data_IF_292912543379
#
_entry.id   IF_292912543379
#
_cell.length_a   1.000
_cell.length_b   1.000
_cell.length_c   1.000
_cell.angle_alpha   90.00
_cell.angle_beta   90.00
_cell.angle_gamma   90.00
#
_symmetry.space_group_name_H-M   'P 1'
#
loop_
_entity.id
_entity.type
_entity.pdbx_description
1 polymer ?
#
# COMPACT_ATOMS: atom_id res chain seq x y z
N UNK A 1 -32.64 -79.01 25.06
CA UNK A 1 -34.36 -79.37 25.02
C UNK A 1 -35.29 -77.94 25.82
N UNK A 2 -36.23 -77.53 25.67
CA UNK A 2 -36.82 -77.49 24.60
C UNK A 2 -37.24 -76.30 23.57
N UNK A 3 -37.29 -76.39 22.23
CA UNK A 3 -37.56 -75.19 21.58
C UNK A 3 -39.23 -74.24 21.87
N UNK A 4 -39.02 -72.93 21.62
CA UNK A 4 -40.31 -71.95 21.71
C UNK A 4 -40.21 -71.32 20.33
N UNK A 5 -41.03 -71.70 19.41
CA UNK A 5 -41.50 -70.84 18.53
C UNK A 5 -42.23 -69.66 18.43
N UNK A 6 -41.80 -68.47 17.82
CA UNK A 6 -42.11 -67.40 18.00
C UNK A 6 -42.91 -67.10 16.42
N UNK A 7 -43.81 -66.55 16.52
CA UNK A 7 -45.13 -66.02 15.39
C UNK A 7 -44.39 -64.76 15.26
N UNK A 8 -43.85 -64.48 13.59
CA UNK A 8 -44.33 -63.06 12.86
C UNK A 8 -45.68 -62.67 12.32
N UNK A 9 -45.47 -61.59 12.93
CA UNK A 9 -46.83 -60.18 12.53
C UNK A 9 -46.19 -59.99 11.60
N UNK A 10 -47.18 -59.82 10.20
CA UNK A 10 -46.88 -58.71 9.38
C UNK A 10 -47.38 -57.26 9.98
N UNK A 11 -46.77 -56.36 9.77
CA UNK A 11 -47.78 -55.17 10.04
C UNK A 11 -47.14 -54.13 8.42
N UNK A 12 -48.59 -54.58 7.51
CA UNK A 12 -48.18 -53.74 6.36
C UNK A 12 -48.49 -51.82 6.38
N UNK A 13 -48.04 -51.00 6.30
CA UNK A 13 -47.80 -49.94 6.47
C UNK A 13 -48.36 -49.34 5.46
N UNK A 14 -49.27 -48.69 4.50
CA UNK A 14 -49.77 -48.09 3.78
C UNK A 14 -48.54 -47.25 2.79
N UNK A 15 -48.57 -47.15 1.54
CA UNK A 15 -47.80 -46.40 0.86
C UNK A 15 -48.28 -44.92 1.11
N UNK A 16 -46.87 -44.30 1.00
CA UNK A 16 -46.54 -42.89 1.19
C UNK A 16 -45.81 -42.51 -0.26
N UNK A 17 -46.38 -41.88 -0.91
CA UNK A 17 -46.11 -41.26 -2.10
C UNK A 17 -44.99 -40.11 -1.85
N UNK A 18 -43.71 -40.56 -2.16
CA UNK A 18 -43.06 -39.72 -1.75
C UNK A 18 -42.55 -38.80 -2.89
N UNK A 19 -43.30 -37.93 -3.72
CA UNK A 19 -42.88 -36.99 -4.55
C UNK A 19 -42.07 -36.16 -4.04
N UNK A 20 -40.73 -36.60 -4.37
CA UNK A 20 -39.14 -35.84 -4.44
C UNK A 20 -39.34 -34.44 -5.27
N UNK A 21 -39.55 -33.57 -4.11
CA UNK A 21 -38.88 -32.54 -4.27
C UNK A 21 -37.27 -32.36 -4.38
N UNK A 22 -36.84 -32.01 -5.52
CA UNK A 22 -35.39 -32.12 -5.88
C UNK A 22 -35.41 -30.49 -6.00
N UNK A 23 -35.49 -29.52 -4.24
CA UNK A 23 -34.77 -28.11 -4.32
C UNK A 23 -33.28 -28.38 -5.01
N UNK A 24 -33.33 -27.99 -6.18
CA UNK A 24 -31.88 -27.46 -6.84
C UNK A 24 -31.66 -26.48 -5.80
N UNK A 25 -30.69 -26.33 -5.32
CA UNK A 25 -29.84 -25.35 -4.96
C UNK A 25 -28.99 -24.66 -5.84
N UNK A 26 -29.98 -23.60 -6.15
CA UNK A 26 -28.83 -22.59 -7.42
C UNK A 26 -27.93 -22.22 -6.61
N UNK A 27 -26.70 -22.87 -6.41
CA UNK A 27 -25.45 -22.08 -6.40
C UNK A 27 -24.80 -21.15 -6.53
N UNK A 28 -25.14 -19.97 -6.96
CA UNK A 28 -24.66 -19.24 -7.77
C UNK A 28 -23.72 -18.20 -7.10
N UNK A 29 -22.62 -19.19 -7.80
CA UNK A 29 -21.03 -18.92 -7.39
C UNK A 29 -20.70 -17.40 -7.87
N UNK A 30 -20.74 -16.47 -7.36
CA UNK A 30 -20.28 -15.36 -6.93
C UNK A 30 -18.51 -15.19 -7.29
N UNK A 31 -18.02 -15.59 -8.92
CA UNK A 31 -17.07 -15.62 -9.11
C UNK A 31 -16.45 -14.10 -8.98
N UNK A 32 -15.74 -14.26 -7.80
CA UNK A 32 -14.92 -12.68 -8.06
C UNK A 32 -13.92 -12.59 -9.25
N UNK A 33 -14.03 -11.12 -9.34
CA UNK A 33 -13.13 -11.01 -10.84
C UNK A 33 -11.86 -11.07 -9.97
N UNK A 34 -10.84 -11.38 -11.60
CA UNK A 34 -9.79 -10.88 -10.68
C UNK A 34 -8.95 -9.75 -10.41
N UNK A 35 -8.21 -9.09 -9.86
CA UNK A 35 -8.21 -7.72 -9.08
C UNK A 35 -7.77 -6.65 -10.36
N UNK A 36 -7.09 -6.99 -11.61
CA UNK A 36 -7.21 -6.25 -12.38
C UNK A 36 -8.33 -6.01 -13.78
N UNK A 37 -9.49 -6.47 -13.22
CA UNK A 37 -10.34 -6.36 -13.81
C UNK A 37 -12.11 -6.19 -13.28
N UNK A 38 -11.14 -5.11 -12.00
CA UNK A 38 -12.19 -4.56 -10.71
C UNK A 38 -11.45 -3.14 -11.13
N UNK A 39 -12.91 -2.07 -10.70
CA UNK A 39 -12.77 -0.41 -11.19
C UNK A 39 -12.17 -0.22 -10.14
N UNK A 40 -11.41 1.05 -10.01
CA UNK A 40 -10.61 1.15 -9.06
C UNK A 40 -11.30 1.36 -7.72
N UNK A 41 -12.30 1.96 -7.77
CA UNK A 41 -13.27 2.15 -6.43
C UNK A 41 -13.71 0.86 -5.46
N UNK A 42 -13.38 -0.28 -6.06
CA UNK A 42 -13.18 -1.84 -5.53
C UNK A 42 -12.02 -2.32 -4.73
N UNK A 43 -10.67 -1.39 -5.56
CA UNK A 43 -9.36 -1.69 -5.44
C UNK A 43 -9.14 -0.91 -4.05
N UNK A 44 -9.73 0.46 -3.91
CA UNK A 44 -9.14 1.04 -2.49
C UNK A 44 -9.17 0.32 -1.25
N UNK A 45 -10.19 -0.25 -0.80
CA UNK A 45 -9.93 -1.11 0.37
C UNK A 45 -8.48 -1.68 0.36
N UNK A 46 -8.29 -2.60 -0.70
CA UNK A 46 -6.78 -3.19 -0.74
C UNK A 46 -5.85 -2.28 -0.32
N UNK A 47 -5.78 -1.15 -1.32
CA UNK A 47 -4.34 -0.14 -1.36
C UNK A 47 -4.27 0.10 0.15
N UNK A 48 -5.51 0.61 0.66
CA UNK A 48 -5.82 0.89 2.21
C UNK A 48 -5.25 -0.14 3.07
N UNK A 49 -5.52 -1.10 3.17
CA UNK A 49 -5.47 -2.19 4.22
C UNK A 49 -3.48 -1.96 3.93
N UNK A 50 -2.97 -1.97 3.05
CA UNK A 50 -1.58 -1.26 3.46
C UNK A 50 -0.70 -0.08 3.51
N UNK A 51 -1.78 0.62 2.99
CA UNK A 51 -1.66 2.08 3.11
C UNK A 51 -1.59 2.74 4.15
N UNK A 52 -2.87 2.34 4.96
CA UNK A 52 -3.34 2.87 5.78
C UNK A 52 -4.74 3.41 5.76
N UNK A 53 -6.21 3.42 6.10
CA UNK A 53 -7.22 4.10 5.72
C UNK A 53 -7.25 5.42 5.41
N UNK A 54 -6.09 6.31 6.49
CA UNK A 54 -5.92 7.73 6.57
C UNK A 54 -5.15 8.00 5.67
N UNK A 55 -4.16 6.81 4.85
CA UNK A 55 -3.02 7.22 4.48
C UNK A 55 -1.79 7.38 5.16
N UNK A 56 -1.81 6.55 5.77
CA UNK A 56 -0.93 6.59 7.30
C UNK A 56 -0.62 4.86 7.58
N UNK A 57 0.46 4.58 6.53
CA UNK A 57 0.68 3.18 6.92
C UNK A 57 1.25 2.60 8.21
N UNK A 58 1.10 1.33 8.80
CA UNK A 58 1.39 0.95 9.96
C UNK A 58 2.53 -0.51 9.42
N UNK A 59 2.88 -0.82 8.29
CA UNK A 59 2.98 -1.94 7.58
C UNK A 59 4.82 -1.67 7.29
N UNK A 60 5.78 -2.27 7.77
CA UNK A 60 7.11 -1.93 7.85
C UNK A 60 7.34 -1.73 6.16
N UNK A 61 8.39 -0.65 5.82
CA UNK A 61 9.42 -0.23 4.55
C UNK A 61 7.80 0.15 3.73
N UNK A 62 6.32 0.05 3.72
CA UNK A 62 5.74 0.82 3.41
C UNK A 62 5.10 1.87 3.56
N UNK A 63 4.85 2.95 2.58
CA UNK A 63 4.68 4.11 2.43
C UNK A 63 3.57 4.68 3.05
N UNK A 64 3.63 5.54 3.85
CA UNK A 64 2.27 6.46 3.99
C UNK A 64 2.17 7.40 2.57
N UNK A 65 0.96 7.58 2.48
CA UNK A 65 0.55 8.27 0.95
C UNK A 65 -0.21 9.44 1.52
N UNK A 66 -0.51 9.77 2.62
CA UNK A 66 -1.69 11.21 3.06
C UNK A 66 -0.75 12.41 2.53
N UNK A 67 -1.80 13.11 1.89
CA UNK A 67 -1.18 14.36 1.55
C UNK A 67 -0.17 14.22 0.55
N UNK A 68 0.30 13.50 -0.09
CA UNK A 68 1.51 13.07 -1.45
C UNK A 68 0.45 14.14 -2.17
N UNK A 69 1.22 14.95 -3.15
CA UNK A 69 1.34 15.85 -4.90
C UNK A 69 0.35 15.00 -5.62
N UNK A 70 -0.46 15.56 -6.09
CA UNK A 70 -1.57 14.07 -6.60
C UNK A 70 -0.68 14.08 -8.09
N UNK A 71 -0.03 15.04 -8.78
CA UNK A 71 0.73 14.63 -10.08
C UNK A 71 2.20 13.67 -9.31
N UNK A 72 3.07 14.00 -8.21
CA UNK A 72 4.21 13.13 -7.92
C UNK A 72 3.18 11.32 -7.73
N UNK A 73 2.21 11.16 -6.92
CA UNK A 73 1.06 10.11 -6.91
C UNK A 73 0.41 9.52 -8.67
N UNK A 74 0.35 10.09 -8.98
CA UNK A 74 -0.10 9.76 -10.76
C UNK A 74 1.63 9.32 -11.28
N UNK A 75 2.22 10.12 -11.46
CA UNK A 75 3.58 9.36 -11.96
C UNK A 75 4.06 7.91 -11.10
N UNK A 76 3.99 7.91 -9.95
CA UNK A 76 4.50 6.76 -9.47
C UNK A 76 3.06 5.55 -9.62
N UNK A 77 2.14 6.02 -9.46
CA UNK A 77 1.42 4.58 -10.09
C UNK A 77 1.66 4.44 -11.71
N UNK A 78 1.64 5.59 -12.64
CA UNK A 78 1.94 4.84 -13.79
C UNK A 78 2.99 4.13 -13.93
N UNK A 79 4.53 4.53 -13.07
CA UNK A 79 5.38 3.46 -13.37
C UNK A 79 5.44 2.55 -12.56
N UNK A 80 4.74 2.52 -12.03
CA UNK A 80 4.57 0.79 -11.35
C UNK A 80 3.94 0.39 -11.96
N UNK A 81 2.30 0.54 -12.62
CA UNK A 81 1.25 0.21 -14.02
C UNK A 81 2.31 -0.34 -14.77
N UNK A 82 3.30 0.31 -15.50
CA UNK A 82 4.02 0.44 -16.82
C UNK A 82 5.07 -0.57 -16.48
N UNK A 83 5.29 -0.75 -14.78
CA UNK A 83 6.82 -1.41 -14.52
C UNK A 83 8.04 -1.33 -14.72
N UNK A 84 8.12 0.40 -14.69
CA UNK A 84 9.05 1.35 -14.80
C UNK A 84 9.97 1.26 -14.00
N UNK A 85 8.74 1.16 -12.62
CA UNK A 85 9.04 0.86 -11.17
C UNK A 85 8.92 -0.01 -10.69
N UNK A 86 9.77 -0.78 -10.08
CA UNK A 86 9.84 -2.24 -9.86
C UNK A 86 9.35 -2.52 -8.86
N UNK A 87 8.31 -2.56 -8.27
CA UNK A 87 7.60 -3.16 -6.76
C UNK A 87 6.79 -3.97 -7.00
N UNK A 88 7.01 -5.53 -6.34
CA UNK A 88 5.94 -6.26 -7.02
C UNK A 88 4.62 -6.74 -6.53
N UNK A 89 4.40 -6.16 -5.30
CA UNK A 89 3.16 -6.36 -4.89
C UNK A 89 2.06 -4.51 -5.63
N UNK A 90 3.04 -3.65 -5.56
CA UNK A 90 2.76 -2.42 -5.99
C UNK A 90 2.50 -2.82 -7.59
N UNK A 91 2.98 -3.25 -8.71
CA UNK A 91 2.97 -3.67 -9.57
C UNK A 91 1.72 -4.62 -9.75
N UNK A 92 1.52 -5.35 -9.32
CA UNK A 92 0.21 -6.35 -9.47
C UNK A 92 -1.19 -5.15 -9.12
N UNK A 93 -1.05 -4.38 -8.04
CA UNK A 93 -2.07 -3.46 -7.63
C UNK A 93 -2.57 -2.25 -8.62
N UNK A 94 -1.46 -2.22 -9.41
CA UNK A 94 -1.42 -0.52 -10.45
C UNK A 94 -2.40 -1.58 -11.62
N UNK A 95 -1.87 -2.72 -12.09
CA UNK A 95 -2.31 -3.44 -13.56
C UNK A 95 -3.72 -3.28 -13.56
N UNK A 96 -3.44 -3.11 -14.92
CA UNK A 96 -4.83 -2.79 -15.87
C UNK A 96 -5.49 -1.24 -14.91
N UNK A 97 -5.53 -0.85 -14.51
CA UNK A 97 -5.74 0.81 -14.19
C UNK A 97 -5.65 2.03 -15.41
N UNK A 98 -6.70 2.36 -15.76
CA UNK A 98 -6.87 3.26 -16.59
C UNK A 98 -5.73 4.44 -15.91
N UNK A 99 -5.64 5.90 -17.08
CA UNK A 99 -4.53 7.08 -16.90
C UNK A 99 -6.10 7.41 -16.33
N UNK A 100 -7.20 7.30 -16.40
CA UNK A 100 -8.61 7.92 -15.66
C UNK A 100 -8.30 7.53 -14.00
N UNK A 101 -8.02 5.94 -13.50
CA UNK A 101 -8.24 5.90 -12.54
C UNK A 101 -6.94 6.43 -11.97
N UNK A 102 -5.91 5.94 -12.53
CA UNK A 102 -4.67 6.78 -11.78
C UNK A 102 -4.88 8.13 -11.41
N UNK A 103 -5.21 9.00 -12.35
CA UNK A 103 -5.68 10.35 -11.38
C UNK A 103 -6.59 10.03 -10.61
N UNK A 104 -7.59 9.74 -10.67
CA UNK A 104 -8.82 9.39 -9.70
C UNK A 104 -8.03 8.97 -8.06
N UNK A 105 -7.15 7.88 -8.22
CA UNK A 105 -6.33 7.15 -6.96
C UNK A 105 -5.34 8.67 -6.27
N UNK A 106 -5.06 9.30 -7.26
CA UNK A 106 -3.90 10.68 -6.96
C UNK A 106 -4.72 11.49 -6.31
N UNK A 107 -5.54 12.04 -7.00
CA UNK A 107 -6.99 12.89 -6.28
C UNK A 107 -7.10 12.48 -4.98
N UNK A 108 -7.73 11.25 -4.44
CA UNK A 108 -7.96 10.62 -3.42
C UNK A 108 -6.59 10.75 -2.48
N UNK A 109 -5.75 10.52 -3.14
CA UNK A 109 -4.45 10.30 -1.97
C UNK A 109 -4.16 11.65 -1.45
N UNK A 110 -3.95 13.12 -2.54
CA UNK A 110 -3.74 14.37 -2.01
C UNK A 110 -4.48 14.69 -0.51
N UNK A 111 -6.03 14.39 -0.76
CA UNK A 111 -6.47 14.98 0.29
C UNK A 111 -6.67 14.13 1.00
N UNK A 112 -6.38 13.18 1.45
CA UNK A 112 -5.93 12.41 2.95
C UNK A 112 -4.93 13.35 3.74
N UNK A 113 -5.47 13.08 4.94
CA UNK A 113 -4.65 13.69 5.81
C UNK A 113 -3.10 13.78 5.69
N UNK A 114 -2.27 14.62 5.76
CA UNK A 114 -0.70 14.04 5.76
C UNK A 114 -0.15 13.12 7.02
N UNK A 115 0.36 12.47 6.93
CA UNK A 115 0.81 11.58 8.04
C UNK A 115 1.16 12.46 9.41
N UNK A 116 1.44 11.46 10.62
CA UNK A 116 1.87 12.32 11.90
C UNK A 116 3.05 12.04 12.06
N UNK A 117 3.74 12.40 12.52
CA UNK A 117 4.90 12.33 12.86
C UNK A 117 4.91 10.90 13.75
N UNK A 118 6.44 10.58 13.69
CA UNK A 118 6.71 9.35 14.88
C UNK A 118 6.49 10.34 16.70
N UNK A 119 5.52 9.55 17.10
CA UNK A 119 5.62 10.09 18.44
C UNK A 119 6.54 9.37 19.29
N UNK A 120 7.52 9.44 19.24
CA UNK A 120 8.60 9.21 20.49
C UNK A 120 9.29 10.41 21.47
N UNK A 121 10.20 10.85 21.96
CA UNK A 121 11.42 11.56 22.63
C UNK A 121 12.23 11.69 21.41
N UNK A 122 12.47 12.54 20.93
CA UNK A 122 13.85 12.44 19.44
C UNK A 122 14.99 12.63 20.25
N UNK A 123 15.92 11.84 19.72
CA UNK A 123 17.47 11.60 19.93
C UNK A 123 18.04 13.08 18.80
N UNK A 124 18.58 14.77 19.90
CA UNK A 124 18.57 15.96 19.36
C UNK A 124 19.60 15.45 18.67
N UNK A 125 20.51 14.39 18.89
CA UNK A 125 22.04 14.26 18.24
C UNK A 125 21.62 13.91 16.72
N UNK A 126 20.88 12.81 16.64
CA UNK A 126 20.36 12.66 15.52
C UNK A 126 19.49 13.61 14.19
N UNK A 127 18.75 13.89 15.39
CA UNK A 127 17.87 15.35 14.79
C UNK A 127 18.94 16.67 14.05
N UNK A 128 19.99 16.80 14.63
CA UNK A 128 20.66 17.66 14.45
C UNK A 128 21.42 17.41 13.35
N UNK A 129 21.91 16.39 13.41
CA UNK A 129 22.65 15.27 11.84
C UNK A 129 22.06 15.44 10.97
N UNK A 130 21.01 15.12 11.20
CA UNK A 130 19.95 14.84 9.94
C UNK A 130 19.49 16.10 9.30
N UNK A 131 19.15 16.92 9.76
CA UNK A 131 18.88 18.28 9.73
C UNK A 131 19.86 19.35 8.98
N UNK A 132 21.19 18.85 9.57
CA UNK A 132 22.66 19.53 8.83
C UNK A 132 22.89 18.95 7.50
N UNK A 133 22.48 17.10 7.52
CA UNK A 133 22.30 16.97 6.07
C UNK A 133 21.41 17.61 5.32
N UNK A 134 20.30 17.49 5.67
CA UNK A 134 19.13 18.01 4.39
C UNK A 134 19.78 19.56 4.47
N UNK A 135 20.09 20.34 5.10
CA UNK A 135 20.57 21.68 4.66
C UNK A 135 21.51 21.47 3.61
N UNK A 136 23.19 20.87 3.81
CA UNK A 136 24.15 20.61 3.08
C UNK A 136 23.53 20.10 1.93
N UNK A 137 22.82 19.44 1.58
CA UNK A 137 22.42 19.02 0.29
C UNK A 137 21.39 19.08 0.06
N UNK A 138 20.66 20.59 0.33
CA UNK A 138 19.73 21.42 -0.22
C UNK A 138 18.20 20.60 -0.73
N UNK A 139 18.19 19.63 0.74
CA UNK A 139 17.22 18.84 0.14
C UNK A 139 15.52 19.45 0.50
N UNK A 140 15.54 20.95 0.95
CA UNK A 140 14.56 21.76 1.01
C UNK A 140 14.13 22.77 -0.47
N UNK A 141 15.25 22.80 -0.98
CA UNK A 141 15.15 23.60 -2.44
C UNK A 141 14.10 22.53 -3.75
N UNK A 142 13.56 21.90 -3.57
CA UNK A 142 12.98 20.72 -4.28
C UNK A 142 11.54 20.57 -3.37
N UNK A 143 12.33 19.81 -1.96
CA UNK A 143 10.96 19.44 -1.17
C UNK A 143 10.20 20.33 -0.91
N UNK A 144 10.91 21.87 -0.73
CA UNK A 144 10.16 23.10 0.18
C UNK A 144 10.59 23.31 1.50
N UNK A 145 10.67 24.22 2.00
CA UNK A 145 11.10 24.02 3.58
C UNK A 145 10.42 23.43 4.36
N UNK A 146 9.28 23.22 4.40
CA UNK A 146 8.18 22.12 5.28
C UNK A 146 8.47 20.52 4.73
N UNK A 147 8.97 20.27 3.65
CA UNK A 147 9.27 19.17 3.39
C UNK A 147 7.47 18.70 2.41
N UNK A 148 6.85 19.15 2.29
CA UNK A 148 5.24 18.79 2.36
C UNK A 148 5.49 18.37 0.50
N UNK A 149 6.81 18.78 0.09
CA UNK A 149 7.05 18.39 -1.51
C UNK A 149 5.77 19.62 -2.22
N UNK A 150 5.20 19.06 -4.08
CA UNK A 150 4.95 19.71 -4.75
C UNK A 150 4.96 19.08 -5.85
N UNK A 151 4.22 19.32 -6.69
CA UNK A 151 3.69 19.09 -8.46
C UNK A 151 4.53 17.53 -8.05
N UNK A 152 5.80 16.92 -9.07
CA UNK A 152 6.02 15.56 -9.33
C UNK A 152 7.07 15.38 -7.81
N UNK A 153 7.33 16.46 -7.17
CA UNK A 153 8.34 15.69 -5.87
C UNK A 153 7.77 15.66 -4.51
N UNK A 154 7.76 14.77 -3.65
CA UNK A 154 7.50 14.31 -2.70
C UNK A 154 7.47 14.77 -1.50
N UNK A 155 5.94 14.37 -0.52
CA UNK A 155 6.42 14.79 0.67
C UNK A 155 6.96 13.97 1.23
N UNK A 156 8.20 14.52 1.89
CA UNK A 156 8.57 13.61 2.66
C UNK A 156 8.77 13.74 4.29
N UNK A 157 8.11 15.25 4.97
CA UNK A 157 7.63 15.20 6.04
C UNK A 157 6.81 13.99 6.88
N UNK A 158 7.19 13.72 7.91
CA UNK A 158 5.95 12.85 8.26
C UNK A 158 5.86 11.35 7.98
N UNK A 159 6.94 10.82 6.49
CA UNK A 159 6.97 10.06 6.04
C UNK A 159 7.64 8.86 6.76
N UNK A 160 7.38 7.28 6.77
CA UNK A 160 8.00 6.54 7.61
C UNK A 160 9.13 6.32 7.38
N UNK A 161 10.32 6.15 8.40
CA UNK A 161 11.70 6.45 8.66
C UNK A 161 11.96 5.42 8.00
N UNK A 162 11.73 3.61 7.96
CA UNK A 162 12.55 2.89 7.25
C UNK A 162 11.99 2.27 6.10
N UNK A 163 11.03 3.59 5.35
CA UNK A 163 10.54 3.43 4.07
C UNK A 163 11.73 5.42 3.69
N UNK A 164 11.49 5.82 3.79
CA UNK A 164 12.54 7.02 3.99
C UNK A 164 14.11 6.31 3.21
N UNK A 165 14.66 5.64 4.60
CA UNK A 165 15.61 4.78 4.69
C UNK A 165 15.83 3.79 3.30
N UNK A 166 14.86 3.07 2.55
CA UNK A 166 14.74 2.27 1.71
C UNK A 166 15.06 2.84 1.15
N UNK A 167 14.27 3.90 0.10
CA UNK A 167 13.98 5.09 -0.42
C UNK A 167 15.32 5.78 -0.92
N UNK A 168 16.34 6.64 -0.34
CA UNK A 168 17.47 6.94 -0.32
C UNK A 168 18.24 6.08 -0.91
N UNK A 169 18.41 4.77 -0.34
CA UNK A 169 19.33 3.48 -0.69
C UNK A 169 19.01 3.58 -1.82
N UNK A 170 17.61 2.92 -2.51
CA UNK A 170 17.66 2.67 -3.76
C UNK A 170 17.32 3.60 -4.75
N UNK A 171 17.77 4.98 -4.44
CA UNK A 171 18.03 5.92 -5.75
C UNK A 171 19.77 5.61 -5.78
N UNK A 172 20.76 5.73 -4.14
CA UNK A 172 21.93 5.50 -4.43
C UNK A 172 22.54 3.93 -5.31
N UNK A 173 21.31 3.49 -5.26
CA UNK A 173 22.06 1.74 -6.01
C UNK A 173 21.27 1.37 -7.29
N UNK A 174 20.65 2.80 -7.72
CA UNK A 174 20.06 2.42 -8.73
C UNK A 174 18.62 1.49 -9.33
N UNK A 175 18.21 0.53 -7.64
CA UNK A 175 17.18 -0.26 -7.94
C UNK A 175 16.11 0.21 -7.51
N UNK A 176 16.01 1.67 -7.42
CA UNK A 176 14.37 2.71 -7.32
C UNK A 176 14.96 3.98 -8.43
N UNK A 177 14.54 3.78 -9.64
CA UNK A 177 14.29 4.28 -10.87
C UNK A 177 13.44 6.05 -10.49
N UNK A 178 14.28 6.81 -10.37
CA UNK A 178 13.52 8.11 -10.24
C UNK A 178 12.62 8.36 -11.75
N UNK A 179 11.86 9.26 -12.00
CA UNK A 179 11.04 9.72 -12.95
C UNK A 179 12.21 10.69 -13.73
N UNK A 180 12.90 11.68 -12.49
CA UNK A 180 14.28 12.51 -12.56
C UNK A 180 15.48 11.66 -11.75
N UNK A 181 16.42 11.91 -12.78
CA UNK A 181 17.48 11.68 -12.30
C UNK A 181 18.00 11.84 -11.08
N UNK A 182 17.83 13.43 -11.02
CA UNK A 182 17.85 14.40 -9.29
C UNK A 182 18.52 13.82 -8.53
N UNK A 183 17.53 12.82 -7.67
CA UNK A 183 17.76 12.08 -6.93
C UNK A 183 18.98 11.17 -6.82
N UNK A 184 19.16 10.72 -7.49
CA UNK A 184 19.96 9.75 -7.25
C UNK A 184 21.54 10.47 -7.51
N UNK A 185 21.75 11.45 -8.30
CA UNK A 185 23.06 12.37 -8.18
C UNK A 185 23.07 13.09 -6.59
N UNK A 186 21.73 13.91 -6.32
CA UNK A 186 21.85 14.39 -4.97
C UNK A 186 22.38 13.29 -3.90
N UNK A 187 21.72 12.18 -3.59
CA UNK A 187 21.90 11.09 -2.65
C UNK A 187 23.59 10.23 -2.99
N UNK A 188 23.79 10.32 -4.05
CA UNK A 188 25.16 9.51 -5.05
C UNK A 188 26.16 9.89 -3.50
N UNK A 189 26.97 11.03 -3.12
CA UNK A 189 27.67 11.21 -1.99
C UNK A 189 27.03 10.84 -0.68
N UNK A 190 26.18 10.24 -0.19
CA UNK A 190 25.91 10.14 1.30
C UNK A 190 26.09 9.06 1.35
N UNK A 191 26.16 8.65 2.49
CA UNK A 191 26.34 7.04 3.31
C UNK A 191 25.03 6.43 3.91
N UNK A 192 25.39 5.54 4.22
CA UNK A 192 23.89 4.78 4.91
C UNK A 192 24.00 5.17 6.41
N UNK A 193 24.74 5.68 7.15
CA UNK A 193 24.88 6.33 8.49
C UNK A 193 23.98 7.71 8.09
N UNK A 194 23.98 8.41 6.98
CA UNK A 194 23.60 9.73 6.46
C UNK A 194 21.85 9.91 5.72
N UNK A 195 22.11 8.94 5.59
CA UNK A 195 20.61 8.06 5.09
C UNK A 195 19.33 8.03 6.57
N UNK A 196 20.35 6.79 7.42
CA UNK A 196 19.60 6.97 8.65
C UNK A 196 19.28 8.07 9.17
N UNK A 197 20.12 8.83 9.44
CA UNK A 197 19.93 10.19 10.25
C UNK A 197 19.22 11.40 9.37
N UNK A 198 19.28 11.18 8.07
CA UNK A 198 17.99 11.87 7.38
C UNK A 198 16.53 11.75 7.34
N UNK A 199 16.72 10.00 7.31
CA UNK A 199 15.13 9.12 7.53
C UNK A 199 14.67 9.51 8.76
N UNK A 200 15.51 9.71 9.84
CA UNK A 200 15.07 9.95 11.50
C UNK A 200 14.35 10.99 11.26
N UNK A 201 15.27 12.63 10.76
CA UNK A 201 15.39 13.96 10.75
C UNK A 201 13.43 13.83 10.27
N UNK A 202 13.21 13.46 8.80
CA UNK A 202 12.12 13.84 7.91
C UNK A 202 11.43 12.98 8.59
N UNK A 203 11.47 12.02 9.24
CA UNK A 203 9.57 11.22 9.81
C UNK A 203 9.04 11.94 11.11
N UNK A 204 9.91 12.61 11.67
CA UNK A 204 9.19 13.34 12.84
C UNK A 204 9.29 15.11 12.57
N UNK A 205 9.29 15.34 11.43
CA UNK A 205 8.72 16.43 11.05
C UNK A 205 7.13 16.37 11.09
N UNK A 206 6.44 17.68 10.89
CA UNK A 206 5.44 17.96 10.57
C UNK A 206 4.72 18.48 9.16
#
# INVERSE_FOLDING_TARGET
MPALDAVASAFSLPGADMRSLAIGAIVAGLAALPLAAQPLEERLPTCFACHGENGTSQLPETPSLGAQPAFYATVQLLMFRDRLRVSEPMNEMTKGLSDADLQKGADIISKLPPPQPVADTPDSGRMERGRALAEQHRCNFCHQSDYAGHENVPRLAGQREDYLFKALRGYKDNSRYAYDAQMSDVVYPLKDGDFADLAYFLARLK
#
